data_IF_671056016193
#
_entry.id   IF_671056016193
#
_cell.length_a   1.000
_cell.length_b   1.000
_cell.length_c   1.000
_cell.angle_alpha   90.00
_cell.angle_beta   90.00
_cell.angle_gamma   90.00
#
_symmetry.space_group_name_H-M   'P 1'
#
loop_
_entity.id
_entity.type
_entity.pdbx_description
1 polymer ?
#
# COMPACT_ATOMS: atom_id res chain seq x y z
N UNK A 1 -10.21 -10.28 -19.24
CA UNK A 1 -8.65 -9.00 -19.17
C UNK A 1 -8.69 -8.51 -18.24
N UNK A 2 -9.01 -8.15 -16.79
CA UNK A 2 -8.43 -8.00 -15.65
C UNK A 2 -7.54 -9.10 -14.89
N UNK A 3 -7.79 -10.13 -15.09
CA UNK A 3 -6.62 -11.12 -14.30
C UNK A 3 -5.14 -11.26 -15.30
N UNK A 4 -4.75 -10.87 -16.51
CA UNK A 4 -3.77 -11.32 -17.31
C UNK A 4 -2.89 -9.68 -17.10
N UNK A 5 -3.82 -8.64 -16.88
CA UNK A 5 -3.35 -7.41 -16.29
C UNK A 5 -2.82 -7.37 -14.57
N UNK A 6 -3.75 -7.65 -13.74
CA UNK A 6 -3.27 -7.99 -12.58
C UNK A 6 -2.16 -8.71 -12.24
N UNK A 7 -1.67 -9.70 -13.62
CA UNK A 7 -0.45 -10.45 -13.34
C UNK A 7 0.60 -10.27 -14.22
N UNK A 8 1.01 -9.44 -14.72
CA UNK A 8 2.03 -8.38 -15.49
C UNK A 8 1.86 -7.28 -14.26
N UNK A 9 0.94 -7.16 -13.62
CA UNK A 9 1.60 -6.12 -12.56
C UNK A 9 1.82 -6.87 -11.62
N UNK A 10 1.47 -7.64 -11.25
CA UNK A 10 2.62 -8.40 -10.02
C UNK A 10 3.81 -8.72 -10.34
N UNK A 11 4.19 -9.22 -11.70
CA UNK A 11 5.44 -9.40 -11.96
C UNK A 11 6.60 -8.06 -12.34
N UNK A 12 5.93 -7.02 -12.80
CA UNK A 12 6.36 -5.71 -12.76
C UNK A 12 6.88 -5.51 -11.37
N UNK A 13 5.80 -5.21 -10.49
CA UNK A 13 6.37 -4.82 -9.00
C UNK A 13 7.05 -5.06 -8.34
N UNK A 14 7.03 -6.60 -8.32
CA UNK A 14 7.99 -7.81 -8.18
C UNK A 14 9.25 -7.22 -8.52
N UNK A 15 9.63 -7.49 -9.27
CA UNK A 15 10.87 -7.61 -10.57
C UNK A 15 11.57 -6.31 -10.98
N UNK A 16 10.84 -5.57 -11.67
CA UNK A 16 11.00 -3.88 -12.57
C UNK A 16 10.88 -3.15 -12.05
N UNK A 17 10.32 -3.24 -10.52
CA UNK A 17 9.88 -1.66 -9.99
C UNK A 17 11.29 -1.22 -9.43
N UNK A 18 11.53 -0.15 -9.22
CA UNK A 18 12.71 0.91 -8.53
C UNK A 18 12.50 1.76 -7.66
N UNK A 19 11.19 2.60 -7.86
CA UNK A 19 11.01 3.40 -7.04
C UNK A 19 11.05 3.63 -5.59
N UNK A 20 10.29 4.65 -4.97
CA UNK A 20 10.08 4.68 -3.49
C UNK A 20 8.47 4.31 -3.32
N UNK A 21 8.15 3.06 -2.41
CA UNK A 21 6.83 2.69 -2.38
C UNK A 21 6.31 2.99 -0.44
N UNK A 22 5.24 3.41 -0.56
CA UNK A 22 4.64 3.89 0.84
C UNK A 22 3.39 2.60 0.66
N UNK A 23 2.75 2.54 1.58
CA UNK A 23 1.86 1.65 1.57
C UNK A 23 1.12 2.36 3.22
N UNK A 24 -0.07 2.43 2.72
CA UNK A 24 -1.01 2.57 4.16
C UNK A 24 -2.24 1.49 4.13
N UNK A 25 -2.65 0.92 5.12
CA UNK A 25 -3.50 0.06 5.42
C UNK A 25 -4.86 0.38 6.31
N UNK A 26 -5.66 0.38 6.44
CA UNK A 26 -7.43 0.88 6.95
C UNK A 26 -7.41 -0.83 7.95
N UNK A 27 -7.02 -0.71 9.49
CA UNK A 27 -7.50 -2.02 9.91
C UNK A 27 -8.44 -1.99 10.01
N UNK A 28 -9.72 -1.71 10.06
CA UNK A 28 -11.06 -1.84 10.17
C UNK A 28 -11.59 -2.25 9.02
N UNK A 29 -10.94 -2.12 7.57
CA UNK A 29 -11.21 -3.02 6.41
C UNK A 29 -11.35 -4.46 6.47
N UNK A 30 -13.16 -4.74 6.07
CA UNK A 30 -13.07 -6.24 5.87
C UNK A 30 -13.06 -6.49 4.96
N UNK A 31 -12.27 -6.59 3.78
CA UNK A 31 -12.27 -7.01 2.82
C UNK A 31 -10.73 -6.38 2.14
N UNK A 32 -10.28 -5.72 2.41
CA UNK A 32 -8.77 -5.52 2.16
C UNK A 32 -7.92 -4.76 3.66
N UNK A 33 -8.03 -5.73 4.49
CA UNK A 33 -7.11 -5.77 5.72
C UNK A 33 -5.90 -6.19 5.83
N UNK A 34 -5.62 -5.92 7.13
CA UNK A 34 -3.74 -6.12 7.16
C UNK A 34 -3.10 -7.47 6.95
N UNK A 35 -4.06 -8.58 6.64
CA UNK A 35 -3.39 -9.99 5.78
C UNK A 35 -3.52 -9.59 4.76
N UNK A 36 -4.28 -9.03 3.70
CA UNK A 36 -4.70 -8.91 2.23
C UNK A 36 -3.20 -8.46 2.21
N UNK A 37 -3.05 -6.70 2.61
CA UNK A 37 -2.44 -5.88 2.07
C UNK A 37 -1.19 -6.17 2.66
N UNK A 38 -0.48 -7.40 3.49
CA UNK A 38 0.87 -7.52 3.72
C UNK A 38 1.09 -8.25 2.64
N UNK A 39 0.19 -9.39 1.93
CA UNK A 39 0.68 -10.32 0.96
C UNK A 39 0.39 -9.45 -0.12
N UNK A 40 0.35 -8.09 -0.63
CA UNK A 40 0.69 -7.26 -1.53
C UNK A 40 1.88 -6.64 -1.24
N UNK A 41 2.02 -6.40 -0.09
CA UNK A 41 3.41 -5.47 0.23
C UNK A 41 4.97 -6.29 0.05
N UNK A 42 4.70 -7.68 0.02
CA UNK A 42 5.51 -8.66 -0.46
C UNK A 42 5.85 -8.97 -1.32
N UNK A 43 4.46 -8.74 -2.38
CA UNK A 43 4.97 -8.71 -3.61
C UNK A 43 5.89 -7.49 -4.35
N UNK A 44 5.57 -6.17 -3.99
CA UNK A 44 6.21 -4.87 -3.99
C UNK A 44 7.53 -4.89 -3.90
N UNK A 45 8.49 -4.99 -4.54
CA UNK A 45 10.11 -4.70 -4.44
C UNK A 45 10.30 -3.33 -3.39
N UNK A 46 11.09 -3.34 -2.38
CA UNK A 46 11.33 -2.43 -1.57
C UNK A 46 9.72 -1.50 -0.98
N UNK A 47 8.83 -2.35 -0.85
CA UNK A 47 7.66 -2.19 0.00
C UNK A 47 7.91 -2.25 1.40
N UNK A 48 7.97 -0.71 2.48
CA UNK A 48 8.13 -1.17 3.77
C UNK A 48 7.16 -1.70 4.36
N UNK A 49 7.13 -1.35 5.87
CA UNK A 49 6.24 -1.94 6.93
C UNK A 49 5.22 -1.17 6.50
N UNK A 50 4.07 -1.27 6.47
CA UNK A 50 2.25 -0.08 6.39
C UNK A 50 2.19 0.09 7.11
N UNK A 51 1.59 2.01 6.91
CA UNK A 51 1.76 2.69 7.82
C UNK A 51 -0.12 2.35 8.26
N UNK A 52 0.16 2.05 9.69
CA UNK A 52 -1.67 0.96 9.93
C UNK A 52 -2.63 2.30 11.03
N UNK A 53 -3.29 2.96 9.80
CA UNK A 53 -4.38 3.22 10.45
C UNK A 53 -5.36 2.47 11.67
N UNK A 54 -5.84 2.73 13.01
CA UNK A 54 -6.03 1.56 13.54
C UNK A 54 -7.88 1.96 13.65
N UNK A 55 -8.19 3.23 13.13
CA UNK A 55 -9.41 3.42 12.85
C UNK A 55 -10.59 3.10 11.57
N UNK A 56 -9.34 3.57 10.50
CA UNK A 56 -9.27 3.68 9.35
C UNK A 56 -9.98 2.24 8.65
N UNK A 57 -11.22 2.72 7.79
CA UNK A 57 -11.17 1.11 6.82
C UNK A 57 -10.98 1.16 5.79
N UNK A 58 -12.28 1.11 4.62
CA UNK A 58 -11.96 0.59 3.46
C UNK A 58 -11.58 2.13 2.68
N UNK A 59 -12.36 2.95 2.80
CA UNK A 59 -12.26 4.13 2.31
C UNK A 59 -11.42 5.10 3.24
N UNK A 60 -9.57 4.52 3.19
CA UNK A 60 -8.73 4.85 3.96
C UNK A 60 -8.66 6.62 3.52
N UNK A 61 -8.80 7.00 2.20
CA UNK A 61 -8.79 8.48 2.07
C UNK A 61 -9.47 9.33 2.65
N UNK A 62 -10.29 9.24 3.95
CA UNK A 62 -11.03 9.74 4.87
C UNK A 62 -9.81 9.95 6.07
N UNK A 63 -9.17 8.99 6.25
CA UNK A 63 -7.91 9.44 7.02
C UNK A 63 -7.07 10.01 6.38
N UNK A 64 -7.08 10.68 4.90
CA UNK A 64 -5.84 10.90 3.86
C UNK A 64 -5.52 12.10 4.29
N UNK A 65 -5.57 13.14 5.31
CA UNK A 65 -4.52 14.41 5.87
C UNK A 65 -3.23 12.97 6.07
N UNK A 66 -3.76 12.23 7.57
CA UNK A 66 -2.25 11.94 8.05
C UNK A 66 -1.54 10.81 6.92
N UNK A 67 -2.06 10.35 6.21
CA UNK A 67 -1.52 9.71 5.35
C UNK A 67 -1.25 9.99 4.11
N UNK A 68 -1.10 11.48 3.84
CA UNK A 68 -0.51 12.01 2.66
C UNK A 68 0.71 12.28 3.80
N UNK A 69 0.45 13.43 4.85
CA UNK A 69 1.59 13.74 5.90
C UNK A 69 2.82 12.46 6.01
N UNK A 70 2.51 11.01 6.35
CA UNK A 70 3.28 10.13 6.26
C UNK A 70 3.77 9.29 5.42
N UNK A 71 3.22 9.62 3.84
CA UNK A 71 3.84 9.60 2.78
C UNK A 71 5.15 10.44 2.21
N UNK A 72 4.51 11.66 2.66
CA UNK A 72 5.40 12.93 2.46
C UNK A 72 7.09 12.29 3.47
N UNK A 73 6.72 12.41 4.31
CA UNK A 73 7.90 12.42 5.10
C UNK A 73 8.44 10.83 5.14
N UNK A 74 8.01 9.64 4.49
CA UNK A 74 8.77 8.55 4.20
C UNK A 74 9.47 8.73 2.71
N UNK A 75 8.96 9.74 2.38
CA UNK A 75 9.72 9.76 0.65
C UNK A 75 10.72 11.20 1.09
N UNK A 76 10.97 11.73 2.38
CA UNK A 76 11.73 13.11 2.50
C UNK A 76 11.32 14.56 1.59
N UNK A 77 10.42 14.00 1.29
CA UNK A 77 9.63 15.75 1.08
C UNK A 77 8.86 16.92 1.64
N UNK A 78 8.97 16.39 3.24
CA UNK A 78 8.70 17.21 4.43
C UNK A 78 9.68 16.95 5.66
#
# INVERSE_FOLDING_TARGET
EGAQISQRARDFLGTKWSGDSFMAVGVTDPVFGPPVMNELRKVIKGCLEPYKVMDGGHFLQEWGKEVAKEALKTFKLI
#
